data_IF_055508725583
#
_entry.id   IF_055508725583
#
_cell.length_a   1.000
_cell.length_b   1.000
_cell.length_c   1.000
_cell.angle_alpha   90.00
_cell.angle_beta   90.00
_cell.angle_gamma   90.00
#
_symmetry.space_group_name_H-M   'P 1'
#
loop_
_entity.id
_entity.type
_entity.pdbx_description
1 polymer ?
#
# COMPACT_ATOMS: atom_id res chain seq x y z
N UNK A 1 -19.21 -10.36 7.95
CA UNK A 1 -20.00 -11.80 8.60
C UNK A 1 -20.54 -11.98 7.49
N UNK A 2 -21.73 -11.55 7.48
CA UNK A 2 -22.85 -12.17 6.59
C UNK A 2 -22.48 -12.49 5.35
N UNK A 3 -21.70 -11.92 4.83
CA UNK A 3 -20.70 -12.30 3.49
C UNK A 3 -19.89 -13.57 3.58
N UNK A 4 -19.02 -13.79 4.53
CA UNK A 4 -18.81 -14.99 5.02
C UNK A 4 -19.29 -16.14 5.18
N UNK A 5 -20.50 -15.66 6.11
CA UNK A 5 -21.95 -16.86 6.08
C UNK A 5 -22.30 -17.38 4.75
N UNK A 6 -22.29 -16.79 3.85
CA UNK A 6 -22.85 -17.24 2.40
C UNK A 6 -22.16 -17.61 1.63
N UNK A 7 -20.87 -17.11 1.41
CA UNK A 7 -19.93 -17.77 1.02
C UNK A 7 -19.23 -19.24 1.89
N UNK A 8 -19.44 -19.41 3.30
CA UNK A 8 -19.57 -21.02 3.69
C UNK A 8 -20.64 -21.76 3.23
N UNK A 9 -21.65 -20.97 3.04
CA UNK A 9 -23.04 -22.40 2.91
C UNK A 9 -22.81 -22.50 1.47
N UNK A 10 -22.02 -21.99 0.65
CA UNK A 10 -21.95 -22.19 -1.04
C UNK A 10 -20.33 -23.17 -1.05
N UNK A 11 -19.72 -23.08 -0.41
CA UNK A 11 -18.94 -23.81 -0.66
C UNK A 11 -19.01 -25.28 0.74
N UNK A 12 -19.60 -25.33 1.70
CA UNK A 12 -19.98 -26.21 2.90
C UNK A 12 -18.58 -26.22 3.65
N UNK A 13 -18.40 -24.78 3.81
CA UNK A 13 -17.31 -24.58 5.07
C UNK A 13 -17.78 -24.22 6.43
N UNK A 14 -17.44 -25.08 7.55
CA UNK A 14 -17.56 -25.34 8.96
C UNK A 14 -17.12 -23.85 9.56
N UNK A 15 -15.92 -23.54 9.15
CA UNK A 15 -15.37 -22.91 9.91
C UNK A 15 -14.80 -21.40 9.20
N UNK A 16 -14.60 -20.32 9.79
CA UNK A 16 -14.04 -19.14 9.19
C UNK A 16 -12.75 -18.28 10.23
N UNK A 17 -12.34 -18.13 9.65
CA UNK A 17 -11.12 -17.03 10.34
C UNK A 17 -11.19 -15.85 9.53
N UNK A 18 -11.14 -14.20 10.90
CA UNK A 18 -11.08 -13.27 10.30
C UNK A 18 -9.90 -12.53 10.91
N UNK A 19 -9.09 -12.99 10.16
CA UNK A 19 -7.45 -11.85 10.24
C UNK A 19 -7.68 -10.55 10.69
N UNK A 20 -7.17 -9.97 11.74
CA UNK A 20 -7.64 -8.84 11.87
C UNK A 20 -6.04 -8.34 12.48
N UNK A 21 -5.44 -7.13 12.23
CA UNK A 21 -4.12 -6.45 12.26
C UNK A 21 -4.14 -5.79 14.39
N UNK A 22 -3.11 -6.17 14.92
CA UNK A 22 -3.40 -5.63 16.27
C UNK A 22 -3.48 -3.98 16.29
N UNK A 23 -2.96 -3.13 15.36
CA UNK A 23 -3.42 -2.51 15.27
C UNK A 23 -4.76 -1.34 15.18
N UNK A 24 -6.16 -2.27 14.92
CA UNK A 24 -7.12 -2.01 15.18
C UNK A 24 -8.09 -2.44 16.20
N UNK A 25 -7.99 -2.38 17.24
CA UNK A 25 -8.62 -2.54 18.52
C UNK A 25 -10.16 -2.44 18.26
N UNK A 26 -11.01 -1.55 17.95
CA UNK A 26 -11.88 -1.20 17.68
C UNK A 26 -12.53 -2.13 16.69
N UNK A 27 -11.94 -2.32 15.72
CA UNK A 27 -12.47 -3.47 14.54
C UNK A 27 -12.30 -5.08 15.45
N UNK A 28 -11.70 -5.12 16.42
CA UNK A 28 -11.51 -6.50 16.86
C UNK A 28 -12.82 -6.61 17.91
N UNK A 29 -12.85 -5.36 18.92
CA UNK A 29 -14.11 -5.20 19.51
C UNK A 29 -15.44 -5.51 18.73
N UNK A 30 -15.73 -4.46 17.75
CA UNK A 30 -16.93 -4.80 16.94
C UNK A 30 -17.24 -6.00 16.41
N UNK A 31 -16.15 -6.90 15.58
CA UNK A 31 -16.43 -8.22 15.16
C UNK A 31 -17.05 -9.28 16.52
N UNK A 32 -16.35 -9.19 17.66
CA UNK A 32 -16.55 -9.75 18.33
C UNK A 32 -18.25 -9.61 19.25
N UNK A 33 -18.55 -8.55 18.93
CA UNK A 33 -19.87 -7.99 19.59
C UNK A 33 -20.82 -8.33 18.56
N UNK A 34 -20.49 -8.29 17.56
CA UNK A 34 -21.04 -8.76 15.99
C UNK A 34 -21.47 -10.50 15.95
N UNK A 35 -20.07 -11.06 16.16
CA UNK A 35 -20.17 -12.41 16.11
C UNK A 35 -21.64 -13.47 17.35
N UNK A 36 -21.15 -12.57 18.44
CA UNK A 36 -22.11 -13.12 19.77
C UNK A 36 -23.30 -12.54 19.71
N UNK A 37 -23.62 -11.66 19.26
CA UNK A 37 -24.76 -11.02 18.63
C UNK A 37 -25.99 -12.16 17.49
N UNK A 38 -24.86 -12.73 16.40
CA UNK A 38 -25.06 -13.35 15.16
C UNK A 38 -25.23 -14.77 15.96
N UNK A 39 -24.47 -15.13 16.90
CA UNK A 39 -25.20 -16.33 17.74
C UNK A 39 -25.94 -16.76 18.85
N UNK A 40 -26.40 -15.87 19.31
CA UNK A 40 -27.32 -15.27 20.15
C UNK A 40 -28.50 -15.54 19.48
N UNK A 41 -28.75 -14.90 18.26
CA UNK A 41 -29.78 -15.41 17.30
C UNK A 41 -29.93 -16.38 16.35
N UNK A 42 -28.75 -17.31 16.28
CA UNK A 42 -28.77 -18.62 15.73
C UNK A 42 -28.85 -18.41 14.35
N UNK A 43 -27.76 -17.30 14.18
CA UNK A 43 -27.66 -17.13 12.99
C UNK A 43 -25.38 -17.69 12.37
N UNK A 44 -25.36 -17.67 13.64
CA UNK A 44 -23.68 -18.74 13.97
C UNK A 44 -23.74 -19.55 14.71
N UNK A 45 -23.07 -20.71 14.28
CA UNK A 45 -23.12 -21.93 15.47
C UNK A 45 -23.72 -23.17 14.77
N UNK A 46 -24.21 -23.68 15.67
CA UNK A 46 -24.39 -25.06 15.03
C UNK A 46 -26.08 -24.69 14.52
N UNK A 47 -26.17 -25.67 13.92
CA UNK A 47 -27.98 -26.01 12.70
C UNK A 47 -28.68 -24.64 12.78
N UNK A 48 -27.89 -23.81 11.95
CA UNK A 48 -27.98 -22.09 11.63
C UNK A 48 -29.56 -21.96 10.83
N UNK A 49 -30.22 -21.62 11.31
CA UNK A 49 -31.87 -21.90 11.36
C UNK A 49 -32.53 -22.60 11.41
N UNK A 50 -32.73 -23.68 12.08
CA UNK A 50 -32.69 -24.94 12.67
C UNK A 50 -32.61 -26.04 11.03
N UNK A 51 -31.78 -25.30 10.17
CA UNK A 51 -30.92 -26.69 9.23
C UNK A 51 -29.94 -27.29 9.86
N UNK A 52 -28.88 -27.96 8.72
CA UNK A 52 -27.87 -29.05 9.05
C UNK A 52 -26.97 -28.58 8.85
N UNK A 53 -26.85 -27.14 8.59
CA UNK A 53 -25.36 -26.07 8.30
C UNK A 53 -25.44 -25.48 9.64
N UNK A 54 -23.59 -25.47 9.67
CA UNK A 54 -22.84 -25.15 11.39
C UNK A 54 -22.13 -24.50 10.49
N UNK A 55 -21.77 -22.72 11.67
CA UNK A 55 -20.61 -22.18 10.88
C UNK A 55 -20.42 -21.53 12.20
N UNK A 56 -18.57 -21.50 12.27
CA UNK A 56 -17.83 -20.87 13.30
C UNK A 56 -17.44 -19.52 13.12
N UNK A 57 -17.33 -19.02 13.70
CA UNK A 57 -16.27 -17.73 12.97
C UNK A 57 -15.20 -17.38 14.53
N UNK A 58 -14.60 -17.41 13.94
CA UNK A 58 -12.70 -17.17 14.95
C UNK A 58 -12.06 -15.77 14.72
N UNK A 59 -12.27 -15.20 14.98
CA UNK A 59 -11.02 -13.62 15.29
C UNK A 59 -9.53 -14.15 15.87
N UNK A 60 -8.79 -14.06 14.57
CA UNK A 60 -7.16 -14.08 14.72
C UNK A 60 -6.49 -12.81 14.61
N UNK A 61 -5.82 -12.59 15.85
CA UNK A 61 -5.24 -10.98 16.24
C UNK A 61 -4.03 -11.64 15.49
N UNK A 62 -3.64 -10.70 14.52
CA UNK A 62 -1.89 -10.57 13.27
C UNK A 62 -0.87 -9.84 14.49
N UNK A 63 -0.20 -9.44 14.67
CA UNK A 63 1.13 -8.79 15.40
C UNK A 63 1.42 -7.91 14.12
N UNK A 64 0.44 -7.17 13.19
CA UNK A 64 0.98 -6.14 12.01
C UNK A 64 1.98 -6.12 11.33
N UNK A 65 2.20 -7.64 10.67
CA UNK A 65 3.18 -7.87 9.74
C UNK A 65 2.90 -7.38 8.57
N UNK A 66 3.50 -6.30 7.99
CA UNK A 66 2.90 -6.95 6.29
C UNK A 66 2.94 -7.63 5.37
N UNK A 67 3.75 -8.60 5.64
CA UNK A 67 4.28 -10.00 4.65
C UNK A 67 2.71 -11.03 5.07
N UNK A 68 2.12 -10.79 6.24
CA UNK A 68 0.69 -11.68 6.49
C UNK A 68 -0.52 -11.26 5.50
N UNK A 69 -0.52 -9.80 4.99
CA UNK A 69 -1.64 -9.79 4.09
C UNK A 69 -1.18 -10.78 2.55
N UNK A 70 -0.34 -11.22 2.53
CA UNK A 70 0.46 -12.47 1.19
C UNK A 70 -0.62 -13.83 2.20
N UNK A 71 -1.34 -14.47 1.03
CA UNK A 71 -2.69 -15.23 1.69
C UNK A 71 -1.77 -16.77 2.52
N UNK A 72 -0.71 -17.29 1.97
CA UNK A 72 0.51 -18.06 2.64
C UNK A 72 1.03 -18.23 3.74
N UNK A 73 1.48 -16.97 4.16
CA UNK A 73 2.15 -15.98 5.35
C UNK A 73 0.94 -15.98 6.05
N UNK A 74 -0.35 -15.14 5.96
CA UNK A 74 -1.62 -15.68 6.22
C UNK A 74 -1.91 -16.97 7.45
N UNK A 75 -1.83 -17.93 6.14
CA UNK A 75 -2.57 -18.62 6.78
C UNK A 75 -1.51 -19.51 8.23
N UNK A 76 -0.39 -19.74 7.63
CA UNK A 76 0.82 -19.81 8.26
C UNK A 76 0.56 -19.25 9.64
N UNK A 77 0.92 -17.73 9.77
CA UNK A 77 0.08 -16.61 11.02
C UNK A 77 -0.72 -17.49 12.16
N UNK A 78 -1.88 -18.26 11.15
CA UNK A 78 -3.00 -18.29 12.05
C UNK A 78 -3.17 -19.45 12.63
N UNK A 79 -1.68 -20.41 11.79
CA UNK A 79 -1.24 -21.71 12.54
C UNK A 79 -0.76 -21.66 13.35
N UNK A 80 0.03 -20.37 13.96
CA UNK A 80 0.73 -20.41 15.05
C UNK A 80 2.54 -20.27 14.76
N UNK A 81 2.91 -20.67 13.10
CA UNK A 81 3.86 -20.32 12.47
C UNK A 81 4.63 -19.14 12.10
N UNK A 82 5.79 -18.89 11.66
CA UNK A 82 6.19 -17.47 11.55
C UNK A 82 5.43 -16.94 9.94
N UNK A 83 4.59 -16.28 9.90
CA UNK A 83 4.30 -15.62 8.42
C UNK A 83 5.16 -15.37 7.07
N UNK A 84 5.51 -16.34 6.91
CA UNK A 84 6.23 -16.66 5.87
C UNK A 84 5.49 -17.25 4.39
N UNK A 85 5.93 -16.49 3.24
CA UNK A 85 5.10 -16.78 2.13
C UNK A 85 6.10 -18.50 1.81
N UNK A 86 5.04 -19.31 1.02
CA UNK A 86 5.03 -20.68 0.42
C UNK A 86 5.14 -20.46 -0.79
N UNK A 87 6.45 -21.51 -1.79
CA UNK A 87 5.71 -21.49 -3.00
C UNK A 87 4.72 -21.93 -2.92
N UNK A 88 4.52 -21.46 -4.77
CA UNK A 88 2.56 -22.22 -5.44
C UNK A 88 2.76 -22.77 -6.75
N UNK A 89 2.26 -23.70 -7.06
CA UNK A 89 1.54 -24.62 -6.08
C UNK A 89 1.89 -25.39 -4.82
N UNK A 90 1.22 -25.84 -4.19
CA UNK A 90 -0.32 -25.61 -4.21
C UNK A 90 -0.66 -24.40 -3.75
N UNK A 91 -2.35 -24.18 -4.02
CA UNK A 91 -2.40 -22.72 -4.02
C UNK A 91 -3.32 -22.99 -2.77
N UNK A 92 -3.86 -22.12 -2.25
CA UNK A 92 -4.71 -21.96 -0.61
C UNK A 92 -6.15 -22.91 -0.77
N UNK A 93 -6.96 -22.55 -1.90
CA UNK A 93 -7.95 -23.82 -2.26
C UNK A 93 -7.99 -25.00 -2.20
N UNK A 94 -6.59 -25.27 -2.70
CA UNK A 94 -6.00 -26.77 -2.64
C UNK A 94 -5.47 -27.51 -1.41
N UNK A 95 -5.19 -26.52 -0.94
CA UNK A 95 -3.97 -26.67 0.67
C UNK A 95 -3.69 -25.60 1.05
N UNK A 96 -4.73 -24.97 1.87
CA UNK A 96 -4.73 -23.84 2.75
C UNK A 96 -4.66 -23.92 4.34
N UNK A 97 -5.22 -23.34 5.10
CA UNK A 97 -4.85 -23.53 6.60
C UNK A 97 -5.46 -24.91 6.83
N UNK A 98 -4.08 -25.44 8.12
CA UNK A 98 -4.16 -26.85 8.36
C UNK A 98 -3.86 -28.21 7.35
N UNK A 99 -3.80 -27.59 5.80
CA UNK A 99 -3.42 -28.42 4.47
C UNK A 99 -4.68 -28.81 4.52
N UNK A 100 -6.10 -28.25 4.64
CA UNK A 100 -7.42 -28.52 3.94
C UNK A 100 -7.36 -27.10 3.06
N UNK A 101 -8.23 -27.29 1.94
CA UNK A 101 -9.01 -26.32 1.22
C UNK A 101 -9.52 -25.44 1.87
N UNK A 102 -8.76 -23.99 1.73
CA UNK A 102 -9.53 -22.96 2.00
C UNK A 102 -10.18 -21.31 1.31
N UNK A 103 -10.94 -20.96 1.30
CA UNK A 103 -11.03 -19.67 0.81
C UNK A 103 -10.57 -18.61 0.96
N UNK A 104 -9.79 -17.49 0.55
CA UNK A 104 -9.58 -16.59 1.16
C UNK A 104 -9.57 -15.35 0.34
N UNK A 105 -10.57 -14.30 1.09
CA UNK A 105 -11.27 -12.97 0.19
C UNK A 105 -11.02 -12.03 1.27
N UNK A 106 -10.44 -10.73 0.39
CA UNK A 106 -10.25 -9.58 1.20
C UNK A 106 -11.68 -8.78 2.00
N UNK A 107 -11.77 -8.39 2.88
CA UNK A 107 -13.16 -8.19 3.48
C UNK A 107 -14.18 -7.26 3.23
N UNK A 108 -13.10 -6.43 2.29
CA UNK A 108 -14.06 -5.48 1.24
C UNK A 108 -14.51 -6.71 0.25
N UNK A 109 -14.24 -7.49 -0.07
CA UNK A 109 -15.28 -8.47 -0.85
C UNK A 109 -16.48 -9.09 -0.18
N UNK A 110 -15.79 -9.87 0.73
CA UNK A 110 -16.80 -10.56 1.60
C UNK A 110 -17.95 -9.22 2.04
N UNK A 111 -18.22 -8.07 1.98
CA UNK A 111 -18.52 -6.63 2.48
C UNK A 111 -19.73 -6.75 1.36
N UNK A 112 -18.72 -6.92 0.23
CA UNK A 112 -19.79 -6.77 -1.38
C UNK A 112 -21.14 -8.23 -1.37
N UNK A 113 -20.74 -9.03 -0.65
CA UNK A 113 -21.17 -10.44 -1.20
C UNK A 113 -22.92 -10.10 -0.92
N UNK A 114 -23.24 -10.12 0.14
CA UNK A 114 -24.62 -9.43 0.33
C UNK A 114 -25.47 -8.28 0.02
N UNK A 115 -24.91 -7.42 -0.66
CA UNK A 115 -25.60 -6.37 -1.60
C UNK A 115 -26.01 -7.27 -3.03
N UNK A 116 -24.77 -7.66 -3.34
CA UNK A 116 -24.78 -8.68 -4.48
C UNK A 116 -25.78 -9.42 -4.46
N UNK A 117 -26.11 -10.21 -3.44
CA UNK A 117 -27.08 -11.15 -3.31
C UNK A 117 -28.38 -10.65 -3.57
N UNK A 118 -28.22 -9.83 -2.69
CA UNK A 118 -30.01 -9.04 -2.64
C UNK A 118 -30.48 -8.10 -3.83
N UNK A 119 -29.23 -7.57 -4.52
CA UNK A 119 -29.83 -6.62 -5.56
C UNK A 119 -29.30 -7.04 -7.14
N UNK A 120 -28.74 -8.40 -6.99
CA UNK A 120 -28.26 -9.00 -8.31
C UNK A 120 -27.09 -8.35 -9.16
N UNK A 121 -26.56 -9.73 -9.84
CA UNK A 121 -25.32 -9.45 -10.19
C UNK A 121 -25.41 -8.32 -11.22
N UNK A 122 -26.32 -7.89 -11.88
CA UNK A 122 -26.57 -7.06 -13.01
C UNK A 122 -26.06 -5.61 -12.19
N UNK A 123 -27.30 -5.71 -11.08
CA UNK A 123 -26.63 -3.93 -10.54
C UNK A 123 -25.47 -3.73 -9.96
N UNK A 124 -24.42 -4.89 -9.51
CA UNK A 124 -23.08 -4.64 -9.39
C UNK A 124 -22.35 -4.43 -10.55
N UNK A 125 -22.48 -5.23 -11.83
CA UNK A 125 -22.12 -4.32 -13.18
C UNK A 125 -22.36 -3.17 -13.40
N UNK A 126 -23.51 -2.57 -13.26
CA UNK A 126 -23.62 -1.55 -13.30
C UNK A 126 -23.25 -0.22 -12.92
N UNK A 127 -22.06 -0.51 -11.62
CA UNK A 127 -21.34 0.30 -10.76
C UNK A 127 -20.14 0.14 -11.03
N UNK A 128 -19.41 1.26 -11.53
CA UNK A 128 -18.00 1.11 -11.75
C UNK A 128 -17.55 1.12 -13.46
N UNK A 129 -16.31 0.39 -13.96
CA UNK A 129 -16.32 -0.14 -15.28
C UNK A 129 -16.67 -1.41 -15.60
N UNK A 130 -16.51 -1.83 -17.19
CA UNK A 130 -17.14 -2.84 -17.46
C UNK A 130 -15.96 -3.96 -16.35
N UNK A 131 -14.71 -3.83 -16.80
CA UNK A 131 -13.27 -4.76 -15.94
C UNK A 131 -13.39 -4.83 -14.57
N UNK A 132 -14.01 -3.96 -14.32
CA UNK A 132 -13.84 -3.82 -12.26
C UNK A 132 -14.97 -3.14 -12.09
N UNK A 133 -16.33 -4.01 -12.18
CA UNK A 133 -16.99 -3.19 -11.06
C UNK A 133 -17.34 -3.49 -9.92
N UNK A 134 -18.13 -2.60 -9.42
CA UNK A 134 -18.43 -2.36 -7.78
C UNK A 134 -17.94 -0.60 -7.28
N UNK A 135 -17.60 -0.75 -6.12
CA UNK A 135 -17.13 0.52 -5.96
C UNK A 135 -15.76 0.14 -5.34
N UNK A 136 -14.84 1.21 -4.39
CA UNK A 136 -13.62 1.05 -3.65
C UNK A 136 -13.22 1.88 -2.78
N UNK A 137 -12.99 1.43 -1.34
CA UNK A 137 -12.58 2.47 -0.30
C UNK A 137 -11.38 2.86 -0.35
N UNK A 138 -11.04 3.89 -0.66
CA UNK A 138 -9.47 4.77 -0.83
C UNK A 138 -9.18 5.34 0.65
N UNK A 139 -8.00 5.26 1.14
CA UNK A 139 -6.91 6.23 1.99
C UNK A 139 -6.71 6.72 1.51
N UNK A 140 -7.43 8.37 1.59
CA UNK A 140 -6.92 9.72 0.61
C UNK A 140 -5.87 10.61 2.32
N UNK A 141 -5.33 10.60 2.00
CA UNK A 141 -3.81 11.16 2.73
C UNK A 141 -2.74 11.99 2.31
N UNK A 142 -2.16 12.79 2.65
CA UNK A 142 -0.74 13.71 2.34
C UNK A 142 -1.12 15.12 2.55
N UNK A 143 -0.85 15.77 0.61
CA UNK A 143 -0.97 17.01 0.82
C UNK A 143 -2.71 17.71 0.14
N UNK A 144 -3.30 17.38 0.87
CA UNK A 144 -4.71 17.52 0.50
C UNK A 144 -5.78 17.68 1.29
N UNK A 145 -6.12 18.63 0.98
CA UNK A 145 -7.19 19.64 2.30
C UNK A 145 -7.97 19.14 2.69
N UNK A 146 -8.66 18.01 2.55
CA UNK A 146 -9.74 17.02 3.06
C UNK A 146 -8.91 15.50 3.29
N UNK A 147 -8.52 14.75 4.05
CA UNK A 147 -8.02 13.53 4.70
C UNK A 147 -9.02 12.73 4.85
N UNK A 148 -9.19 11.34 4.59
CA UNK A 148 -9.77 10.58 5.11
C UNK A 148 -10.27 9.40 4.28
N UNK A 149 -11.12 8.01 4.44
CA UNK A 149 -11.59 7.18 3.86
C UNK A 149 -12.84 7.36 2.78
N UNK A 150 -12.66 7.40 1.59
CA UNK A 150 -13.93 7.73 1.04
C UNK A 150 -13.94 6.19 -0.03
N UNK A 151 -14.93 6.17 -0.26
CA UNK A 151 -15.57 5.41 -1.20
C UNK A 151 -16.20 5.85 -2.58
N UNK A 152 -15.64 5.19 -3.78
CA UNK A 152 -15.95 5.74 -4.91
C UNK A 152 -16.38 4.52 -5.99
N UNK A 153 -17.22 4.94 -6.55
CA UNK A 153 -16.92 3.66 -7.92
C UNK A 153 -15.99 3.53 -8.48
N UNK A 154 -15.51 2.17 -8.62
CA UNK A 154 -14.56 1.88 -9.67
C UNK A 154 -14.01 2.91 -11.53
N UNK A 155 -13.27 3.30 -11.61
CA UNK A 155 -13.02 4.10 -12.68
C UNK A 155 -13.51 5.86 -12.20
N UNK A 156 -13.46 6.02 -10.99
CA UNK A 156 -13.49 7.70 -10.77
C UNK A 156 -12.15 7.91 -11.15
N UNK A 157 -11.93 9.11 -11.49
CA UNK A 157 -10.75 9.78 -11.70
C UNK A 157 -9.86 10.06 -11.02
N UNK A 158 -8.72 10.26 -11.26
CA UNK A 158 -7.45 10.48 -9.53
C UNK A 158 -7.85 12.16 -9.92
N UNK A 159 -8.23 12.55 -10.51
CA UNK A 159 -8.25 14.27 -10.27
C UNK A 159 -9.76 14.56 -9.45
N UNK A 160 -10.92 13.81 -9.52
CA UNK A 160 -12.00 13.71 -8.86
C UNK A 160 -11.34 13.99 -7.38
N UNK A 161 -11.02 12.54 -7.53
CA UNK A 161 -10.54 11.99 -5.64
C UNK A 161 -10.28 13.18 -5.18
N UNK A 162 -9.26 13.88 -6.02
CA UNK A 162 -8.01 14.66 -5.06
C UNK A 162 -8.68 16.18 -5.05
N UNK A 163 -9.51 16.46 -6.06
CA UNK A 163 -9.92 18.16 -6.32
C UNK A 163 -10.81 18.00 -5.77
N UNK A 164 -11.92 17.46 -6.44
CA UNK A 164 -13.47 17.24 -6.11
C UNK A 164 -13.84 17.01 -4.22
N UNK A 165 -13.40 15.37 -3.93
CA UNK A 165 -13.47 15.23 -2.92
C UNK A 165 -12.58 15.68 -1.62
N UNK A 166 -11.40 15.51 -2.20
CA UNK A 166 -9.94 16.03 -1.36
C UNK A 166 -9.79 17.36 -1.10
N UNK A 167 -10.59 18.18 -2.21
CA UNK A 167 -10.56 19.73 -2.21
C UNK A 167 -9.85 20.40 -2.35
N UNK A 168 -8.49 19.22 -3.38
CA UNK A 168 -7.68 20.07 -3.81
C UNK A 168 -6.21 19.78 -3.22
N UNK A 169 -5.25 21.01 -3.49
CA UNK A 169 -3.93 20.65 -2.67
C UNK A 169 -3.90 21.52 -1.81
N UNK A 170 -3.22 21.70 -0.15
CA UNK A 170 -3.10 22.33 0.99
C UNK A 170 -2.44 23.71 0.66
N UNK A 171 -3.18 24.95 0.80
CA UNK A 171 -2.29 26.36 1.08
C UNK A 171 -2.08 26.46 -0.25
N UNK A 172 -0.76 27.03 -0.59
CA UNK A 172 -0.35 27.35 -2.26
C UNK A 172 0.97 26.87 -2.47
N UNK A 173 0.75 25.34 -2.53
CA UNK A 173 1.47 24.21 -3.30
C UNK A 173 0.85 23.64 -4.18
N UNK A 174 1.37 23.29 -5.25
CA UNK A 174 0.85 22.30 -6.46
C UNK A 174 0.89 20.82 -6.28
N UNK A 175 0.15 20.25 -7.04
CA UNK A 175 0.08 19.06 -7.21
C UNK A 175 1.43 18.36 -7.71
N UNK A 176 1.79 17.37 -7.14
CA UNK A 176 3.29 16.94 -7.81
C UNK A 176 3.46 15.08 -8.42
N UNK A 177 2.94 14.59 -7.28
CA UNK A 177 2.26 12.97 -7.22
C UNK A 177 1.07 12.60 -6.58
N UNK A 178 1.13 11.22 -6.53
CA UNK A 178 0.50 10.80 -5.77
C UNK A 178 1.28 9.35 -6.17
N UNK A 179 1.76 8.97 -4.79
CA UNK A 179 1.36 7.01 -4.45
C UNK A 179 0.24 6.22 -4.10
N UNK A 180 0.15 5.30 -5.12
CA UNK A 180 -0.97 4.76 -4.70
C UNK A 180 -0.63 3.01 -4.76
N UNK A 181 -1.61 2.31 -3.73
CA UNK A 181 -1.35 0.89 -4.00
C UNK A 181 -0.52 0.52 -2.90
N UNK A 182 -0.49 1.84 -1.59
CA UNK A 182 0.07 1.50 -0.49
C UNK A 182 1.82 1.88 -0.83
N UNK A 183 2.56 0.86 0.41
CA UNK A 183 4.31 1.55 0.36
C UNK A 183 5.02 0.81 -1.02
N UNK A 184 4.50 -0.59 -1.39
CA UNK A 184 4.95 -1.07 -2.60
C UNK A 184 4.27 -0.69 -3.64
N UNK A 185 3.39 0.11 -3.98
CA UNK A 185 2.62 0.75 -5.39
C UNK A 185 3.55 1.47 -6.18
N UNK A 186 2.95 2.42 -7.28
CA UNK A 186 3.29 3.37 -8.08
C UNK A 186 3.56 4.62 -7.59
N UNK A 187 3.93 5.63 -8.29
CA UNK A 187 3.93 6.61 -8.51
C UNK A 187 2.78 7.05 -9.62
N UNK A 188 2.11 8.22 -9.69
CA UNK A 188 1.06 9.00 -10.98
C UNK A 188 1.29 10.37 -10.66
N UNK A 189 1.29 11.11 -11.56
CA UNK A 189 2.01 12.43 -11.68
C UNK A 189 0.81 13.21 -12.94
N UNK A 190 0.69 14.83 -12.79
CA UNK A 190 -0.07 14.93 -13.42
C UNK A 190 -0.47 15.07 -14.80
N UNK A 191 0.10 14.37 -15.92
CA UNK A 191 0.05 13.41 -16.92
C UNK A 191 -1.49 12.57 -16.80
N UNK A 192 -1.39 11.72 -15.26
CA UNK A 192 -2.14 10.69 -15.11
C UNK A 192 -3.54 11.07 -14.39
N UNK A 193 -3.95 12.01 -14.24
CA UNK A 193 -4.82 12.64 -13.22
C UNK A 193 -6.18 12.49 -14.08
N UNK A 194 -6.28 12.43 -15.01
CA UNK A 194 -7.61 11.78 -15.87
C UNK A 194 -7.96 10.10 -16.08
N UNK A 195 -6.56 9.09 -15.47
CA UNK A 195 -6.86 8.17 -15.43
C UNK A 195 -7.89 7.49 -14.22
N UNK A 196 -8.69 5.93 -14.87
CA UNK A 196 -9.31 5.75 -14.34
C UNK A 196 -8.69 4.98 -12.99
N UNK A 197 -9.48 5.32 -12.16
CA UNK A 197 -9.18 4.17 -10.91
C UNK A 197 -9.34 2.97 -11.06
N UNK A 198 -9.12 1.89 -11.53
CA UNK A 198 -9.58 0.80 -11.81
C UNK A 198 -8.58 -0.25 -12.07
N UNK A 199 -8.24 -1.91 -12.18
CA UNK A 199 -7.45 -2.16 -11.84
C UNK A 199 -6.23 -2.27 -13.40
N UNK A 200 -6.84 -2.39 -14.58
CA UNK A 200 -6.47 -2.05 -15.74
C UNK A 200 -5.48 -1.76 -16.12
N UNK A 201 -5.99 -0.06 -15.92
CA UNK A 201 -5.64 1.39 -16.31
C UNK A 201 -4.35 1.78 -15.41
N UNK A 202 -4.72 1.97 -13.99
CA UNK A 202 -3.10 1.45 -13.00
C UNK A 202 -1.96 0.47 -13.34
N UNK A 203 -2.59 -0.88 -14.08
CA UNK A 203 -1.67 -1.34 -14.55
C UNK A 203 -0.71 -1.06 -15.81
N UNK A 204 -1.66 -0.61 -16.71
CA UNK A 204 -0.78 -0.01 -17.10
C UNK A 204 -0.07 1.35 -17.21
N UNK A 205 -0.26 2.00 -16.36
CA UNK A 205 0.28 3.14 -15.92
C UNK A 205 1.69 2.40 -15.14
N UNK A 206 2.13 1.38 -14.65
CA UNK A 206 2.93 0.87 -13.38
C UNK A 206 2.71 1.18 -12.31
N UNK A 207 1.35 1.07 -11.96
CA UNK A 207 0.53 1.11 -10.80
C UNK A 207 -0.36 0.00 -10.50
N UNK A 208 -0.71 0.47 -9.16
CA UNK A 208 -1.70 -0.94 -8.86
C UNK A 208 -2.67 -0.11 -7.33
N UNK A 209 -3.51 -0.76 -7.60
CA UNK A 209 -4.72 -0.48 -6.47
C UNK A 209 -4.18 -0.60 -4.97
N UNK A 210 -3.67 -1.73 -5.37
CA UNK A 210 -3.84 -2.33 -3.65
C UNK A 210 -4.94 -2.55 -2.72
N UNK A 211 -4.45 -2.38 -1.76
CA UNK A 211 -5.77 -1.93 -0.57
C UNK A 211 -6.47 0.05 -0.77
N UNK A 212 -6.36 0.55 -1.57
CA UNK A 212 -6.38 1.62 -1.33
C UNK A 212 -6.12 2.87 -1.30
N UNK A 213 -4.66 2.55 -0.55
CA UNK A 213 -3.75 3.87 -0.04
C UNK A 213 -3.63 4.98 -1.15
N UNK A 214 -3.98 5.97 -0.73
CA UNK A 214 -3.30 7.35 -1.82
C UNK A 214 -3.16 8.35 -1.14
N UNK A 215 -1.61 8.55 -1.34
CA UNK A 215 -0.72 9.70 -0.56
C UNK A 215 -0.57 10.92 -1.71
N UNK A 216 -0.94 11.53 -1.54
CA UNK A 216 -1.40 12.88 -2.27
C UNK A 216 0.19 13.39 -2.06
N UNK A 217 1.14 14.28 -2.94
CA UNK A 217 2.64 14.86 -2.75
C UNK A 217 2.35 16.17 -3.52
N UNK A 218 2.72 17.60 -3.09
CA UNK A 218 2.83 18.61 -3.19
C UNK A 218 4.39 18.78 -4.07
N UNK A 219 4.78 20.24 -4.24
CA UNK A 219 5.43 20.77 -5.64
C UNK A 219 6.90 21.05 -4.44
N UNK A 220 6.50 20.41 -2.92
CA UNK A 220 7.81 20.82 -1.78
C UNK A 220 7.73 19.34 -1.36
N UNK A 221 7.59 18.42 -1.84
CA UNK A 221 8.41 16.85 -2.08
C UNK A 221 9.25 16.40 -2.41
N UNK A 222 10.29 15.47 -2.11
CA UNK A 222 11.45 15.02 -2.63
C UNK A 222 11.19 13.96 -2.92
N UNK A 223 10.99 13.36 -4.05
CA UNK A 223 10.68 12.32 -4.53
C UNK A 223 11.83 10.95 -4.47
N UNK A 224 13.29 11.39 -3.84
CA UNK A 224 14.39 10.60 -3.66
C UNK A 224 14.21 10.32 -2.43
N UNK A 225 13.95 11.37 -1.43
CA UNK A 225 13.37 11.16 -0.31
C UNK A 225 11.85 10.35 0.10
N UNK A 226 11.08 10.49 -1.04
CA UNK A 226 9.88 9.37 -0.48
C UNK A 226 10.32 7.84 -1.00
N UNK A 227 10.91 7.65 -2.05
CA UNK A 227 11.61 6.65 -2.40
C UNK A 227 12.66 5.51 -1.35
N UNK A 228 13.30 6.78 -1.00
CA UNK A 228 13.66 6.42 0.30
C UNK A 228 12.80 5.54 1.20
N UNK A 229 12.25 6.36 1.86
CA UNK A 229 10.77 6.30 2.73
C UNK A 229 10.38 5.05 2.87
N UNK A 230 9.77 4.59 1.42
CA UNK A 230 9.30 3.30 1.07
C UNK A 230 9.95 2.29 0.53
N UNK A 231 11.28 2.51 0.73
CA UNK A 231 12.26 1.34 0.30
C UNK A 231 12.62 0.70 2.09
N UNK A 232 12.77 1.71 3.00
CA UNK A 232 13.07 1.79 4.31
C UNK A 232 11.77 0.33 4.61
N UNK A 233 10.49 1.16 4.42
CA UNK A 233 9.10 0.65 5.22
C UNK A 233 9.13 -1.19 4.44
N UNK A 234 9.64 -1.02 3.19
CA UNK A 234 9.67 -2.72 2.62
C UNK A 234 10.67 -3.50 3.00
N UNK A 235 11.93 -3.00 3.07
CA UNK A 235 13.00 -3.47 3.49
C UNK A 235 12.57 -3.87 5.23
N UNK A 236 12.06 -3.36 6.00
CA UNK A 236 11.55 -3.66 7.43
C UNK A 236 10.82 -4.81 7.26
N UNK A 237 9.67 -4.55 6.42
CA UNK A 237 8.57 -5.58 6.04
C UNK A 237 8.93 -6.72 5.69
N UNK A 238 10.31 -6.64 5.09
CA UNK A 238 11.21 -8.59 4.61
C UNK A 238 10.66 -9.01 5.48
N UNK A 239 10.08 -10.38 5.09
CA UNK A 239 9.92 -11.60 5.89
C UNK A 239 11.67 -12.39 6.36
N UNK A 240 12.52 -12.11 5.29
CA UNK A 240 14.01 -12.20 4.97
C UNK A 240 14.27 -13.67 4.19
N UNK A 241 12.90 -14.30 3.69
CA UNK A 241 13.31 -15.68 3.37
C UNK A 241 13.78 -16.07 2.03
N UNK A 242 13.59 -15.01 1.06
CA UNK A 242 14.24 -15.03 -0.48
C UNK A 242 15.30 -13.67 -0.27
N UNK A 243 16.62 -14.64 -1.41
CA UNK A 243 17.66 -13.46 -1.36
C UNK A 243 17.76 -12.40 -1.88
N UNK A 244 16.68 -12.46 -3.14
CA UNK A 244 16.68 -11.22 -3.91
C UNK A 244 15.41 -10.15 -2.99
N UNK A 245 14.91 -10.45 -2.19
CA UNK A 245 14.16 -9.65 -1.57
C UNK A 245 14.92 -8.72 -0.25
N UNK A 246 15.61 -10.03 0.64
CA UNK A 246 15.98 -9.85 1.72
C UNK A 246 17.29 -8.46 2.03
N UNK A 247 18.40 -9.62 0.35
CA UNK A 247 19.56 -8.55 0.35
C UNK A 247 19.32 -7.45 -0.98
N UNK A 248 18.51 -7.64 -1.70
CA UNK A 248 18.19 -6.45 -2.57
C UNK A 248 17.39 -5.06 -2.45
N UNK A 249 16.55 -5.52 -1.13
CA UNK A 249 15.81 -3.97 -0.79
C UNK A 249 16.85 -3.65 -0.17
N UNK A 250 17.55 -3.85 1.11
CA UNK A 250 18.92 -3.84 1.82
C UNK A 250 19.54 -2.78 0.71
N UNK A 251 20.08 -3.20 0.05
CA UNK A 251 21.03 -2.63 -1.22
C UNK A 251 20.37 -1.66 -1.89
N UNK A 252 19.24 -1.36 -2.37
CA UNK A 252 18.47 -0.24 -2.81
C UNK A 252 18.60 0.81 -2.03
N UNK A 253 18.29 0.53 -0.46
CA UNK A 253 17.77 1.52 0.58
C UNK A 253 19.10 2.04 0.92
N UNK A 254 20.34 1.33 0.76
CA UNK A 254 21.54 1.74 1.05
C UNK A 254 21.98 2.74 -0.10
N UNK A 255 21.82 2.34 -1.44
CA UNK A 255 21.93 3.71 -2.21
C UNK A 255 21.32 4.78 -2.32
N UNK A 256 19.41 4.79 -1.68
CA UNK A 256 18.67 6.03 -1.37
C UNK A 256 19.14 6.38 -0.49
N UNK A 257 20.05 5.83 0.70
CA UNK A 257 20.55 6.54 2.04
C UNK A 257 22.22 7.26 1.03
N UNK A 258 22.59 6.85 0.86
CA UNK A 258 23.73 7.30 0.17
C UNK A 258 23.62 8.21 -0.68
N UNK A 259 22.24 8.56 -1.50
CA UNK A 259 21.94 9.71 -2.64
C UNK A 259 21.37 10.90 -1.69
N UNK A 260 20.57 10.66 -0.58
CA UNK A 260 20.15 11.85 0.15
C UNK A 260 21.09 12.39 1.09
N UNK A 261 22.55 11.46 1.06
CA UNK A 261 23.60 11.98 1.88
C UNK A 261 24.42 12.89 0.82
N UNK A 262 24.05 13.13 0.02
CA UNK A 262 24.82 13.95 -0.78
C UNK A 262 25.93 12.88 -1.68
N UNK A 263 26.11 12.08 -1.14
CA UNK A 263 27.64 11.10 -1.66
C UNK A 263 26.64 10.50 -2.71
N UNK A 264 25.89 10.23 -3.00
CA UNK A 264 25.82 9.32 -4.63
C UNK A 264 26.25 9.71 -5.89
N UNK A 265 26.42 8.67 -6.65
CA UNK A 265 26.99 8.71 -8.06
C UNK A 265 26.00 8.32 -9.11
N UNK A 266 26.53 9.25 -10.43
CA UNK A 266 25.60 8.38 -11.48
C UNK A 266 24.87 7.20 -11.58
N UNK A 267 26.39 6.65 -11.85
CA UNK A 267 26.41 5.38 -11.56
C UNK A 267 25.16 4.22 -10.31
N UNK A 268 24.85 4.89 -9.32
CA UNK A 268 23.80 4.38 -8.46
C UNK A 268 22.75 4.46 -9.21
N UNK A 269 22.42 5.45 -9.44
CA UNK A 269 20.66 5.19 -10.95
C UNK A 269 21.12 3.92 -11.37
N UNK A 270 21.92 3.53 -12.34
CA UNK A 270 21.69 2.52 -12.94
C UNK A 270 21.61 1.15 -12.16
N UNK A 271 22.08 0.87 -11.37
CA UNK A 271 22.26 -0.01 -9.78
C UNK A 271 21.09 -0.10 -9.51
N UNK A 272 20.65 1.36 -9.12
CA UNK A 272 18.98 0.98 -8.75
C UNK A 272 18.13 0.23 -9.68
N UNK A 273 18.17 0.82 -11.20
CA UNK A 273 17.16 -0.31 -11.86
C UNK A 273 17.97 -1.89 -11.86
N UNK A 274 19.14 -1.73 -11.98
CA UNK A 274 19.33 -3.30 -12.15
C UNK A 274 18.78 -3.84 -11.08
N UNK A 275 18.96 -3.62 -9.86
CA UNK A 275 18.41 -4.19 -8.48
C UNK A 275 17.01 -4.18 -8.52
N UNK A 276 16.36 -3.39 -8.94
CA UNK A 276 14.56 -3.27 -9.21
C UNK A 276 14.54 -3.84 -10.02
N UNK A 277 14.61 -4.80 -10.99
CA UNK A 277 14.63 -5.43 -11.98
C UNK A 277 14.81 -6.93 -11.32
N UNK A 278 16.09 -7.05 -10.89
CA UNK A 278 16.33 -8.47 -10.31
C UNK A 278 15.64 -9.29 -9.43
N UNK A 279 15.05 -8.20 -8.29
CA UNK A 279 14.04 -8.32 -6.87
C UNK A 279 12.77 -8.72 -8.10
N UNK A 280 11.89 -7.76 -9.03
CA UNK A 280 10.71 -7.88 -9.71
C UNK A 280 10.78 -9.18 -10.38
N UNK A 281 11.98 -9.78 -11.00
CA UNK A 281 11.67 -11.16 -11.50
C UNK A 281 11.99 -12.23 -10.52
N UNK A 282 12.88 -12.13 -9.76
CA UNK A 282 13.04 -13.31 -9.22
C UNK A 282 12.98 -13.28 -7.89
N UNK A 283 12.09 -12.15 -6.64
CA UNK A 283 11.30 -12.48 -5.21
C UNK A 283 10.06 -13.54 -5.30
N UNK A 284 10.28 -14.55 -4.23
CA UNK A 284 9.35 -15.20 -4.08
C UNK A 284 7.54 -15.00 -4.38
N UNK A 285 6.88 -13.79 -3.34
CA UNK A 285 6.17 -13.38 -3.35
C UNK A 285 5.80 -11.87 -3.76
N UNK A 286 4.23 -11.63 -3.69
CA UNK A 286 3.95 -10.44 -4.26
C UNK A 286 4.95 -9.11 -3.29
N UNK A 287 4.82 -9.42 -2.22
CA UNK A 287 5.51 -8.25 -1.49
C UNK A 287 6.93 -7.79 -2.34
N UNK A 288 7.57 -9.00 -1.81
CA UNK A 288 8.59 -8.96 -2.40
C UNK A 288 9.17 -8.33 -4.69
N UNK A 289 8.41 -8.85 -5.03
CA UNK A 289 8.02 -8.68 -6.53
C UNK A 289 7.96 -7.37 -6.53
N UNK A 290 6.81 -6.68 -5.41
CA UNK A 290 6.67 -5.08 -5.85
C UNK A 290 7.28 -4.00 -4.98
N UNK A 291 7.98 -4.79 -4.01
CA UNK A 291 9.29 -4.28 -3.35
C UNK A 291 9.90 -2.76 -4.05
N UNK A 292 10.34 -2.62 -5.28
CA UNK A 292 11.31 -1.83 -5.63
C UNK A 292 10.12 -1.28 -6.67
N UNK A 293 9.32 -1.28 -6.68
CA UNK A 293 7.82 -0.09 -7.69
C UNK A 293 8.24 0.77 -7.57
N UNK A 294 7.86 1.72 -5.73
CA UNK A 294 7.82 3.32 -5.52
C UNK A 294 9.31 3.13 -6.02
N UNK A 295 10.75 2.97 -6.13
CA UNK A 295 11.73 3.51 -6.67
C UNK A 295 11.83 3.60 -8.22
N UNK A 296 10.97 2.39 -8.75
CA UNK A 296 11.44 2.41 -10.61
C UNK A 296 10.66 3.10 -10.55
N UNK A 297 9.43 3.50 -10.13
CA UNK A 297 8.46 4.95 -10.55
C UNK A 297 8.42 5.96 -10.25
N UNK A 298 9.42 6.40 -9.40
CA UNK A 298 9.83 7.72 -8.59
C UNK A 298 10.96 8.20 -9.73
N UNK A 299 12.40 7.04 -10.13
CA UNK A 299 13.56 7.49 -10.54
C UNK A 299 12.72 7.47 -12.15
N UNK A 300 11.96 7.07 -12.50
CA UNK A 300 11.36 7.02 -13.76
C UNK A 300 10.88 8.44 -13.88
N UNK A 301 10.26 9.16 -13.43
CA UNK A 301 9.05 9.83 -13.50
C UNK A 301 10.10 11.14 -12.92
N UNK A 302 10.52 11.25 -12.59
CA UNK A 302 11.65 12.02 -11.91
C UNK A 302 13.03 11.92 -11.61
N UNK A 303 13.41 11.57 -12.59
CA UNK A 303 14.73 11.32 -13.04
C UNK A 303 15.59 12.59 -13.10
N UNK A 304 15.22 13.77 -13.62
CA UNK A 304 15.80 14.84 -13.04
C UNK A 304 16.12 15.01 -11.83
N UNK A 305 15.34 14.65 -10.58
CA UNK A 305 15.36 15.36 -9.44
C UNK A 305 16.63 14.23 -8.71
N UNK A 306 16.83 13.08 -9.35
CA UNK A 306 17.86 12.15 -9.16
C UNK A 306 18.85 12.59 -9.82
N UNK A 307 19.19 13.10 -10.74
CA UNK A 307 20.25 13.58 -11.06
C UNK A 307 20.91 14.84 -10.66
N UNK A 308 19.76 15.41 -9.89
CA UNK A 308 19.75 16.37 -9.09
C UNK A 308 20.70 16.54 -8.27
N UNK A 309 20.18 15.75 -7.63
CA UNK A 309 21.23 15.16 -5.72
C UNK A 309 22.47 14.17 -6.20
N UNK A 310 22.28 14.00 -6.95
CA UNK A 310 24.05 12.47 -7.68
C UNK A 310 25.31 13.89 -8.14
N UNK A 311 24.60 14.57 -9.01
CA UNK A 311 25.51 15.21 -9.94
C UNK A 311 25.72 16.92 -9.04
N UNK A 312 24.16 17.80 -9.20
CA UNK A 312 24.31 19.27 -8.98
C UNK A 312 24.34 18.85 -7.46
N UNK A 313 24.64 17.43 -6.14
CA UNK A 313 24.68 18.19 -5.05
C UNK A 313 23.58 19.23 -4.40
N UNK A 314 21.91 18.40 -5.41
CA UNK A 314 21.24 19.73 -4.79
C UNK A 314 19.86 18.86 -4.29
N UNK A 315 18.99 19.17 -3.27
CA UNK A 315 17.76 19.23 -3.22
C UNK A 315 16.88 20.23 -3.78
N UNK A 316 15.87 20.02 -4.63
CA UNK A 316 15.19 21.24 -4.90
C UNK A 316 13.88 21.43 -3.88
N UNK A 317 13.24 20.25 -3.70
CA UNK A 317 12.72 20.69 -2.04
C UNK A 317 12.92 21.01 -0.83
N UNK A 318 14.25 21.02 -0.74
CA UNK A 318 14.67 20.83 0.37
C UNK A 318 14.69 19.95 1.37
N UNK A 319 14.24 18.96 1.19
CA UNK A 319 14.06 17.75 2.30
C UNK A 319 15.52 17.03 2.76
N UNK A 320 16.11 17.22 1.56
CA UNK A 320 17.39 16.33 1.96
C UNK A 320 18.66 17.11 3.15
N UNK A 321 18.32 17.14 4.34
CA UNK A 321 19.30 17.94 5.12
C UNK A 321 20.67 18.29 4.55
N UNK A 322 20.95 16.84 4.02
CA UNK A 322 22.66 17.12 3.44
C UNK A 322 23.51 18.13 2.51
N UNK A 323 22.12 17.95 1.41
CA UNK A 323 21.97 18.58 0.71
C UNK A 323 21.66 20.50 0.59
N UNK A 324 21.20 21.00 1.96
CA UNK A 324 21.04 22.29 2.14
C UNK A 324 22.36 22.71 1.97
N UNK A 325 22.15 24.15 1.44
CA UNK A 325 23.31 24.71 1.29
C UNK A 325 22.63 26.36 1.77
N UNK A 326 23.42 26.82 3.14
CA UNK A 326 22.85 27.95 3.65
C UNK A 326 23.81 28.98 2.81
N UNK A 327 22.89 30.10 2.02
CA UNK A 327 24.13 31.08 1.41
C UNK A 327 23.39 32.39 2.06
N UNK A 328 24.58 33.31 1.96
CA UNK A 328 24.42 34.87 2.26
C UNK A 328 23.97 35.66 1.46
N UNK A 329 23.42 35.80 1.09
CA UNK A 329 22.88 36.97 -0.15
C UNK A 329 23.74 38.39 -0.29
N UNK A 330 24.64 38.61 -0.95
CA UNK A 330 25.58 40.14 -0.78
C UNK A 330 24.59 40.97 -0.60
N UNK A 331 23.38 40.98 -1.42
CA UNK A 331 22.81 42.10 -1.49
C UNK A 331 21.94 42.61 0.10
N UNK A 332 21.76 41.69 0.68
CA UNK A 332 21.26 42.33 1.86
C UNK A 332 22.25 42.04 2.90
N UNK A 333 23.42 41.21 2.89
CA UNK A 333 24.71 41.34 3.91
C UNK A 333 25.26 42.69 4.26
N UNK A 334 24.74 43.14 5.27
CA UNK A 334 25.30 44.31 6.01
C UNK A 334 26.99 44.12 6.77
N UNK A 335 27.52 43.53 6.34
CA UNK A 335 28.98 43.01 6.78
C UNK A 335 28.95 43.06 8.41
N UNK A 336 28.09 42.47 9.49
CA UNK A 336 28.14 42.68 10.65
C UNK A 336 28.46 41.23 11.56
N UNK A 337 28.73 40.58 10.67
CA UNK A 337 29.07 39.47 11.21
C UNK A 337 28.17 38.37 11.98
N UNK A 338 27.15 38.99 12.08
CA UNK A 338 25.73 38.42 12.70
C UNK A 338 26.01 36.85 12.78
N UNK A 339 25.61 36.03 11.16
CA UNK A 339 25.65 34.86 10.95
C UNK A 339 26.69 34.31 11.23
N UNK A 340 27.78 34.43 11.25
CA UNK A 340 29.12 33.71 11.73
C UNK A 340 29.28 33.54 13.05
N UNK A 341 28.87 34.50 13.91
CA UNK A 341 29.02 34.53 15.31
C UNK A 341 27.58 33.55 15.59
N UNK A 342 27.02 33.60 15.00
CA UNK A 342 25.64 32.59 15.52
C UNK A 342 25.56 31.62 15.03
N UNK A 343 26.37 30.87 13.93
CA UNK A 343 26.55 29.59 13.29
C UNK A 343 27.18 28.36 13.98
N UNK A 344 26.06 27.17 14.17
CA UNK A 344 26.49 26.27 14.99
C UNK A 344 27.59 25.13 14.85
N UNK A 345 28.03 25.43 13.47
CA UNK A 345 29.25 24.80 12.73
C UNK A 345 30.54 25.68 12.29
N UNK A 346 30.68 26.55 12.78
CA UNK A 346 31.97 28.00 12.60
C UNK A 346 31.48 28.58 11.62
#
# INVERSE_FOLDING_TARGET
IEGMMIAAYAVQAQEGYIYVRAEYPLAIERQKTAISQAEAIGLLGDNILGTNFSFHLHINRGAGAFVCGEGSALTASIEGKRGMPRVKPPRTVEQGLWARPTVLNNVETYANVPMIVTNGADWFKGIGTPESPGTKAFALTGSVKNTGLIEVPMGTSLREVIYDIGGGIKGDAHFKAVQIGGPSGGCLITPHLDVSLDFDSLKKMGAMIGSGGLVVMDDKTCMVEVARFFMNFTQNESCGKCVPCREGTKRMLEILEKIVAGKGMLEDLNLLDELASMITDTALCGLGKSAALPVMSTLRLFRKEYEEHVVDKKCAAKNCTALRRFVISPERCKGCSKCARNCPVG
#
